data_IF_622010816572
#
_entry.id   IF_622010816572
#
_cell.length_a   1.000
_cell.length_b   1.000
_cell.length_c   1.000
_cell.angle_alpha   90.00
_cell.angle_beta   90.00
_cell.angle_gamma   90.00
#
_symmetry.space_group_name_H-M   'P 1'
#
loop_
_entity.id
_entity.type
_entity.pdbx_description
1 polymer ?
#
# COMPACT_ATOMS: atom_id res chain seq x y z
N UNK A 1 -42.64 -31.72 31.37
CA UNK A 1 -43.39 -30.73 31.43
C UNK A 1 -42.80 -29.14 30.89
N UNK A 2 -43.38 -29.27 29.56
CA UNK A 2 -43.74 -28.35 28.89
C UNK A 2 -43.29 -26.94 28.99
N UNK A 3 -43.15 -26.56 30.40
CA UNK A 3 -42.28 -25.05 31.09
C UNK A 3 -41.19 -25.68 31.13
N UNK A 4 -40.42 -26.27 31.47
CA UNK A 4 -39.25 -26.66 31.60
C UNK A 4 -37.82 -26.73 30.87
N UNK A 5 -37.26 -25.44 31.06
CA UNK A 5 -36.22 -25.06 29.56
C UNK A 5 -35.21 -25.51 30.54
N UNK A 6 -34.82 -27.11 29.74
CA UNK A 6 -33.29 -27.77 30.07
C UNK A 6 -31.83 -26.74 29.54
N UNK A 7 -31.14 -27.69 30.41
CA UNK A 7 -29.47 -26.90 30.23
C UNK A 7 -29.31 -27.58 29.18
N UNK A 8 -29.75 -28.68 28.11
CA UNK A 8 -29.19 -29.58 27.43
C UNK A 8 -29.96 -28.74 25.60
N UNK A 9 -31.23 -28.30 25.92
CA UNK A 9 -32.30 -27.45 24.83
C UNK A 9 -31.34 -26.10 24.70
N UNK A 10 -31.32 -25.43 26.10
CA UNK A 10 -30.47 -24.01 26.04
C UNK A 10 -29.22 -24.66 25.67
N UNK A 11 -28.37 -25.25 25.62
CA UNK A 11 -27.04 -25.10 24.71
C UNK A 11 -27.32 -25.80 23.39
N UNK A 12 -28.55 -26.16 22.76
CA UNK A 12 -28.66 -27.13 21.64
C UNK A 12 -29.07 -25.50 20.39
N UNK A 13 -30.29 -25.14 20.95
CA UNK A 13 -31.37 -24.12 20.88
C UNK A 13 -30.48 -22.59 21.12
N UNK A 14 -29.89 -22.16 21.55
CA UNK A 14 -29.21 -21.05 22.18
C UNK A 14 -30.56 -20.26 23.10
N UNK A 15 -29.82 -19.44 23.88
CA UNK A 15 -30.64 -18.52 24.62
C UNK A 15 -29.39 -16.84 25.13
N UNK A 16 -30.20 -16.72 26.09
CA UNK A 16 -29.61 -15.33 26.49
C UNK A 16 -27.88 -15.43 26.60
N UNK A 17 -27.52 -16.70 27.47
CA UNK A 17 -26.26 -16.92 27.35
C UNK A 17 -25.13 -17.86 26.89
N UNK A 18 -25.96 -18.14 25.67
CA UNK A 18 -25.27 -19.06 24.63
C UNK A 18 -24.30 -18.57 23.40
N UNK A 19 -23.14 -19.08 23.92
CA UNK A 19 -21.91 -18.67 23.07
C UNK A 19 -21.93 -19.13 21.72
N UNK A 20 -22.20 -18.32 20.39
CA UNK A 20 -22.18 -19.61 18.98
C UNK A 20 -20.71 -18.58 18.92
N UNK A 21 -19.86 -19.60 17.75
CA UNK A 21 -18.90 -19.62 17.17
C UNK A 21 -19.05 -19.13 15.54
N UNK A 22 -20.27 -19.74 15.14
CA UNK A 22 -20.79 -19.59 14.28
C UNK A 22 -21.81 -18.31 13.57
N UNK A 23 -22.21 -17.39 14.35
CA UNK A 23 -23.01 -16.49 13.98
C UNK A 23 -22.26 -15.47 14.17
N UNK A 24 -22.09 -14.20 13.12
CA UNK A 24 -21.73 -12.92 13.24
C UNK A 24 -22.31 -12.17 14.04
N UNK A 25 -21.14 -11.48 15.06
CA UNK A 25 -21.73 -10.63 15.70
C UNK A 25 -21.53 -9.43 15.04
N UNK A 26 -22.97 -9.07 15.05
CA UNK A 26 -22.71 -7.04 14.80
C UNK A 26 -22.92 -6.34 15.78
N UNK A 27 -21.97 -5.42 16.11
CA UNK A 27 -21.83 -4.48 17.36
C UNK A 27 -21.93 -3.03 16.31
N UNK A 28 -23.01 -2.80 16.83
CA UNK A 28 -23.51 -1.41 16.32
C UNK A 28 -22.40 -0.26 16.43
N UNK A 29 -22.17 0.78 15.77
CA UNK A 29 -21.13 1.31 15.99
C UNK A 29 -21.76 3.00 15.91
N UNK A 30 -21.19 3.42 17.24
CA UNK A 30 -21.40 4.62 17.32
C UNK A 30 -21.21 5.40 16.30
N UNK A 31 -20.83 6.92 16.37
CA UNK A 31 -20.81 7.56 15.70
C UNK A 31 -18.98 7.39 15.58
N UNK A 32 -18.27 7.34 14.02
CA UNK A 32 -16.85 8.04 13.75
C UNK A 32 -16.90 8.72 12.76
N UNK A 33 -15.43 9.11 12.70
CA UNK A 33 -15.45 10.26 11.14
C UNK A 33 -13.62 9.14 10.93
N UNK A 34 -13.52 9.37 9.49
CA UNK A 34 -12.20 8.94 9.27
C UNK A 34 -11.32 10.36 8.71
N UNK A 35 -10.34 10.57 9.28
CA UNK A 35 -9.47 11.63 8.80
C UNK A 35 -8.41 11.22 7.90
N UNK A 36 -7.65 11.81 6.63
CA UNK A 36 -6.88 11.41 6.06
C UNK A 36 -5.80 12.45 7.19
N UNK A 37 -4.14 12.39 7.52
CA UNK A 37 -3.62 12.67 7.90
C UNK A 37 -2.44 12.41 7.32
N UNK A 38 -1.34 13.25 7.40
CA UNK A 38 -0.08 13.72 6.52
C UNK A 38 0.64 13.27 7.95
N UNK A 39 1.65 12.51 7.47
CA UNK A 39 2.74 11.98 8.68
C UNK A 39 4.13 13.28 8.76
N UNK A 40 4.67 13.87 9.46
CA UNK A 40 5.30 14.96 9.82
C UNK A 40 6.82 13.88 9.55
N UNK A 41 7.81 14.44 8.82
CA UNK A 41 8.87 14.05 8.39
C UNK A 41 9.84 14.21 10.46
N UNK A 42 10.41 12.71 10.59
CA UNK A 42 11.25 13.26 11.77
C UNK A 42 12.85 13.20 11.38
N UNK A 43 13.31 12.46 10.84
CA UNK A 43 14.53 12.28 10.67
C UNK A 43 15.42 11.93 9.03
N UNK A 44 16.37 12.11 8.60
CA UNK A 44 16.55 11.64 7.36
C UNK A 44 16.14 12.79 6.14
N UNK A 45 16.25 12.56 4.98
CA UNK A 45 16.34 13.27 3.81
C UNK A 45 15.58 12.26 2.43
N UNK A 46 14.78 12.56 2.45
CA UNK A 46 13.50 11.42 1.44
C UNK A 46 14.61 11.91 0.19
N UNK A 47 15.36 11.18 -0.38
CA UNK A 47 16.15 10.94 -1.71
C UNK A 47 17.03 9.28 -1.87
N UNK A 48 16.92 8.52 -2.99
CA UNK A 48 17.32 7.81 -3.29
C UNK A 48 18.63 7.55 -2.33
N UNK A 49 19.27 5.98 -2.51
CA UNK A 49 20.02 5.59 -0.94
C UNK A 49 20.06 6.09 0.22
N UNK A 50 19.31 6.70 0.40
CA UNK A 50 18.82 7.67 2.46
C UNK A 50 17.54 6.55 2.64
N UNK A 51 18.45 6.42 4.24
CA UNK A 51 17.10 6.20 5.22
C UNK A 51 16.69 7.62 5.58
N UNK A 52 15.19 7.45 5.71
CA UNK A 52 13.98 8.76 6.43
C UNK A 52 13.26 8.30 7.34
N UNK A 53 12.97 9.08 8.52
CA UNK A 53 11.90 8.14 9.72
C UNK A 53 10.87 9.43 9.06
N UNK A 54 9.87 8.86 9.79
CA UNK A 54 8.34 9.66 9.60
C UNK A 54 8.12 9.34 10.96
N UNK A 55 7.24 10.24 11.61
CA UNK A 55 6.07 10.16 13.09
C UNK A 55 4.93 10.24 12.83
N UNK A 56 4.08 9.08 12.92
CA UNK A 56 2.68 9.27 13.25
C UNK A 56 2.21 10.89 13.77
N UNK A 57 1.16 11.66 13.39
CA UNK A 57 0.50 11.86 14.49
C UNK A 57 -0.30 11.40 15.37
N UNK A 58 -0.48 11.33 16.68
CA UNK A 58 -1.47 10.92 17.19
C UNK A 58 -3.06 11.95 17.30
N UNK A 59 -3.72 12.16 16.03
CA UNK A 59 -4.77 12.77 15.76
C UNK A 59 -6.09 12.38 15.91
N UNK A 60 -6.05 11.08 16.21
CA UNK A 60 -7.30 9.94 16.19
C UNK A 60 -6.66 8.50 17.26
N UNK A 61 -8.06 8.27 17.39
CA UNK A 61 -7.69 6.90 18.19
C UNK A 61 -7.41 5.70 17.48
N UNK A 62 -7.59 5.47 16.30
CA UNK A 62 -7.18 4.45 15.81
C UNK A 62 -6.44 4.47 13.95
N UNK A 63 -5.63 3.82 13.77
CA UNK A 63 -4.89 3.79 12.35
C UNK A 63 -5.29 2.76 11.46
N UNK A 64 -5.91 3.46 10.08
CA UNK A 64 -6.32 2.25 9.42
C UNK A 64 -5.67 1.70 8.20
N UNK A 65 -5.10 2.20 7.60
CA UNK A 65 -4.40 2.31 6.64
C UNK A 65 -3.22 3.50 6.82
N UNK A 66 -1.67 3.01 6.15
CA UNK A 66 -1.02 3.97 5.87
C UNK A 66 -0.49 3.68 4.19
N UNK A 67 -0.37 4.82 3.56
CA UNK A 67 0.19 4.95 2.00
C UNK A 67 1.70 5.60 2.48
N UNK A 68 2.41 5.45 1.19
CA UNK A 68 3.81 6.03 0.45
C UNK A 68 2.88 7.02 -0.88
N UNK A 69 3.27 8.20 -0.43
CA UNK A 69 2.93 8.94 -1.63
C UNK A 69 4.44 9.63 -2.54
N UNK A 70 4.52 9.09 -3.56
CA UNK A 70 5.72 9.74 -4.28
C UNK A 70 5.70 10.56 -5.57
N UNK A 71 5.85 11.38 -5.33
CA UNK A 71 5.76 12.66 -6.81
C UNK A 71 6.87 12.21 -7.72
N UNK A 72 7.11 11.81 -8.69
CA UNK A 72 8.05 11.76 -9.63
C UNK A 72 8.07 12.78 -10.11
N UNK A 73 9.23 13.44 -10.56
CA UNK A 73 9.43 14.53 -11.93
C UNK A 73 9.41 13.90 -13.01
N UNK A 74 9.04 15.00 -14.12
CA UNK A 74 9.74 14.76 -15.57
C UNK A 74 10.73 14.05 -15.50
N UNK A 75 11.43 13.15 -16.37
CA UNK A 75 12.82 13.09 -16.84
C UNK A 75 12.85 12.64 -18.33
N UNK A 76 13.65 13.59 -18.49
CA UNK A 76 14.37 13.59 -19.73
C UNK A 76 15.82 13.14 -19.96
N UNK A 77 15.75 12.65 -21.40
CA UNK A 77 17.47 12.32 -21.64
C UNK A 77 17.94 13.25 -22.34
N UNK A 78 18.75 13.27 -22.00
CA UNK A 78 19.38 14.60 -22.73
C UNK A 78 20.35 14.09 -24.01
N UNK A 79 19.81 14.65 -24.75
CA UNK A 79 20.27 14.43 -26.48
C UNK A 79 21.79 14.51 -26.75
N UNK A 80 22.35 15.01 -25.96
CA UNK A 80 24.35 15.73 -25.82
C UNK A 80 25.17 14.44 -25.73
N UNK A 81 24.27 13.49 -24.49
CA UNK A 81 24.92 12.33 -24.00
C UNK A 81 24.55 10.88 -24.53
N UNK A 82 25.72 10.49 -25.62
CA UNK A 82 26.54 9.56 -26.13
C UNK A 82 25.73 8.43 -26.03
N UNK A 83 24.56 8.19 -26.09
CA UNK A 83 23.53 7.12 -26.75
C UNK A 83 23.15 6.73 -27.35
N UNK A 84 23.63 7.66 -28.83
CA UNK A 84 23.06 7.78 -29.77
C UNK A 84 21.68 8.12 -30.06
N UNK A 85 20.85 8.46 -31.27
CA UNK A 85 19.38 8.57 -31.06
C UNK A 85 18.62 7.42 -31.01
N UNK A 86 19.16 6.34 -30.37
CA UNK A 86 18.05 5.17 -29.59
C UNK A 86 18.03 4.99 -28.30
N UNK A 87 18.71 5.83 -28.04
CA UNK A 87 18.37 5.95 -26.19
C UNK A 87 17.04 5.67 -25.52
N UNK A 88 16.42 4.61 -25.12
CA UNK A 88 15.32 4.62 -24.63
C UNK A 88 15.33 4.83 -22.67
N UNK A 89 14.64 5.70 -22.36
CA UNK A 89 14.80 5.31 -20.38
C UNK A 89 13.32 4.94 -20.51
N UNK A 90 13.42 4.01 -18.99
CA UNK A 90 12.53 3.41 -18.56
C UNK A 90 12.60 3.11 -17.07
N UNK A 91 11.47 2.78 -16.49
CA UNK A 91 11.67 2.35 -15.37
C UNK A 91 11.30 0.89 -15.14
N UNK A 92 11.94 0.17 -14.06
CA UNK A 92 11.49 -1.33 -14.01
C UNK A 92 10.09 -1.43 -13.52
N UNK A 93 9.75 -2.97 -13.75
CA UNK A 93 8.40 -3.46 -13.41
C UNK A 93 8.05 -2.94 -11.92
N UNK A 94 6.76 -2.68 -12.07
CA UNK A 94 6.12 -2.21 -10.32
C UNK A 94 7.40 -1.21 -9.76
N UNK A 95 7.55 -0.34 -10.05
CA UNK A 95 8.62 0.80 -9.59
C UNK A 95 8.46 1.29 -7.97
N UNK A 96 6.95 1.75 -7.70
CA UNK A 96 7.17 1.85 -6.22
C UNK A 96 7.50 0.40 -5.14
N UNK A 97 7.32 -0.56 -5.79
CA UNK A 97 8.18 -1.98 -4.82
C UNK A 97 9.49 -1.76 -4.98
N UNK A 98 10.05 -1.34 -6.17
CA UNK A 98 11.52 -1.14 -6.31
C UNK A 98 12.21 0.20 -5.98
N UNK A 99 11.54 1.10 -6.04
CA UNK A 99 12.22 1.96 -5.12
C UNK A 99 12.47 2.08 -3.55
N UNK A 100 11.11 1.42 -2.93
CA UNK A 100 11.38 0.96 -1.46
C UNK A 100 12.10 0.03 -1.14
N UNK A 101 13.18 -0.10 -0.39
CA UNK A 101 14.39 -1.46 0.06
C UNK A 101 13.54 -1.91 1.13
N UNK A 102 13.66 -1.23 2.43
CA UNK A 102 12.30 -2.00 3.64
C UNK A 102 11.57 -0.41 4.38
N UNK A 103 10.53 -0.89 4.71
CA UNK A 103 9.94 -0.28 5.72
C UNK A 103 9.94 -0.85 7.09
N UNK A 104 9.86 -0.18 8.14
CA UNK A 104 9.72 -0.87 9.40
C UNK A 104 8.89 0.28 9.91
N UNK A 105 7.83 0.08 11.02
CA UNK A 105 7.29 0.42 11.62
C UNK A 105 7.53 0.07 13.11
N UNK A 106 7.75 0.95 14.13
CA UNK A 106 8.40 0.97 15.02
C UNK A 106 7.75 1.45 16.39
N UNK A 107 7.41 1.36 17.85
CA UNK A 107 6.73 1.62 18.48
C UNK A 107 7.82 2.16 19.77
N UNK A 108 7.83 3.37 20.29
CA UNK A 108 8.80 3.72 20.89
C UNK A 108 9.91 2.95 20.98
N UNK A 109 10.85 3.25 19.65
CA UNK A 109 11.61 2.67 19.13
C UNK A 109 11.71 1.04 19.17
N UNK A 110 11.12 0.07 19.22
CA UNK A 110 11.02 -1.36 19.24
C UNK A 110 10.45 -1.17 17.81
N UNK A 111 11.16 -2.31 16.99
CA UNK A 111 10.36 -2.84 15.68
C UNK A 111 9.69 -3.49 16.15
N UNK A 112 7.96 -3.32 15.25
CA UNK A 112 6.88 -3.88 15.18
C UNK A 112 6.82 -4.85 14.30
N UNK A 113 6.77 -4.06 13.23
CA UNK A 113 7.00 -5.05 11.89
C UNK A 113 8.04 -4.32 10.70
N UNK A 114 8.67 -5.28 9.99
CA UNK A 114 9.38 -4.91 9.11
C UNK A 114 9.04 -5.48 7.59
N UNK A 115 9.44 -5.09 6.32
CA UNK A 115 9.19 -5.86 5.06
C UNK A 115 10.02 -4.94 4.14
N UNK A 116 10.14 -5.71 2.87
CA UNK A 116 10.58 -5.79 1.94
C UNK A 116 10.24 -5.44 0.60
N UNK A 117 10.95 -5.31 -0.32
CA UNK A 117 10.40 -5.51 -2.03
C UNK A 117 10.25 -6.59 -2.24
N UNK A 118 10.59 -7.81 -1.57
CA UNK A 118 10.32 -8.77 -1.95
C UNK A 118 8.98 -9.53 -1.79
N UNK A 119 8.46 -8.88 -0.26
CA UNK A 119 7.24 -8.72 0.54
C UNK A 119 6.57 -8.69 0.01
N UNK A 120 6.42 -6.99 -0.47
CA UNK A 120 5.64 -6.22 -1.43
C UNK A 120 5.08 -6.98 -2.99
N UNK A 121 5.99 -7.71 -3.28
CA UNK A 121 5.45 -8.43 -4.95
C UNK A 121 4.92 -9.54 -4.79
N UNK A 122 5.39 -10.49 -3.69
CA UNK A 122 4.64 -11.22 -3.22
C UNK A 122 3.06 -11.25 -2.77
N UNK A 123 2.86 -9.94 -1.78
CA UNK A 123 1.50 -10.14 -1.26
C UNK A 123 1.11 -9.09 -2.33
N UNK A 124 1.48 -8.47 -3.19
CA UNK A 124 0.11 -8.30 -4.27
C UNK A 124 -0.37 -9.16 -5.18
N UNK A 125 0.87 -9.73 -5.61
CA UNK A 125 0.20 -10.98 -6.50
C UNK A 125 -0.77 -11.96 -5.98
N UNK A 126 -0.62 -12.29 -4.49
CA UNK A 126 -1.39 -13.37 -3.73
C UNK A 126 -2.83 -12.69 -3.44
N UNK A 127 -2.89 -11.30 -2.98
CA UNK A 127 -3.61 -10.79 -2.09
C UNK A 127 -4.88 -10.19 -3.02
N UNK A 128 -4.36 -9.56 -4.28
CA UNK A 128 -5.01 -8.84 -5.13
C UNK A 128 -5.64 -9.20 -6.28
N UNK A 129 -7.16 -9.43 -6.45
CA UNK A 129 -8.41 -9.61 -6.76
C UNK A 129 -7.63 -9.41 -8.71
N UNK A 130 -8.24 -10.33 -9.25
CA UNK A 130 -7.91 -9.79 -10.82
C UNK A 130 -9.25 -8.56 -11.10
N UNK A 131 -10.14 -8.14 -10.14
CA UNK A 131 -10.73 -6.62 -10.42
C UNK A 131 -10.13 -5.91 -10.02
N UNK A 132 -9.29 -5.87 -9.35
CA UNK A 132 -8.44 -4.55 -8.97
C UNK A 132 -6.99 -4.62 -9.39
N UNK A 133 -6.59 -5.55 -9.56
CA UNK A 133 -5.10 -5.78 -10.09
C UNK A 133 -5.01 -4.18 -11.08
N UNK A 134 -5.79 -4.15 -12.56
CA UNK A 134 -5.84 -2.71 -12.90
C UNK A 134 -5.20 -1.56 -12.19
N UNK A 135 -6.05 -1.25 -11.44
CA UNK A 135 -6.00 -0.31 -10.50
C UNK A 135 -4.63 0.43 -9.59
N UNK A 136 -4.39 -1.22 -9.04
CA UNK A 136 -3.22 -1.38 -8.07
C UNK A 136 -2.05 -1.10 -9.10
N UNK A 137 -2.29 -1.50 -10.16
CA UNK A 137 -1.17 -1.71 -11.03
C UNK A 137 -0.90 0.05 -11.83
N UNK A 138 -1.91 1.03 -11.66
CA UNK A 138 -1.85 2.30 -12.15
C UNK A 138 -1.46 3.02 -10.62
N UNK A 139 -1.71 2.84 -9.41
CA UNK A 139 -1.15 3.39 -8.50
C UNK A 139 0.12 2.99 -8.09
N UNK A 140 0.76 1.79 -8.32
CA UNK A 140 2.17 1.85 -8.07
C UNK A 140 2.81 2.53 -9.64
N UNK A 141 2.47 2.62 -10.59
CA UNK A 141 3.15 3.33 -11.60
C UNK A 141 3.17 1.92 -12.72
N UNK A 142 3.12 0.56 -12.69
CA UNK A 142 3.34 -0.48 -13.40
C UNK A 142 2.73 -0.33 -14.88
N UNK A 143 3.12 0.78 -15.23
CA UNK A 143 2.05 1.34 -16.83
C UNK A 143 2.63 1.61 -17.79
N UNK A 144 2.00 0.95 -19.22
CA UNK A 144 2.88 1.14 -20.44
C UNK A 144 3.93 2.46 -20.71
N UNK A 145 3.34 3.99 -19.90
CA UNK A 145 3.70 4.75 -20.05
C UNK A 145 5.32 5.03 -19.63
N UNK A 146 5.39 3.82 -18.41
CA UNK A 146 6.83 4.28 -17.51
C UNK A 146 7.18 3.37 -17.76
N UNK A 147 7.09 2.05 -18.28
CA UNK A 147 7.67 0.31 -18.02
C UNK A 147 8.04 0.28 -19.72
N UNK A 148 7.15 0.76 -20.36
CA UNK A 148 7.40 0.30 -21.96
C UNK A 148 7.09 1.78 -22.47
N UNK A 149 7.44 3.12 -22.12
CA UNK A 149 7.30 4.51 -23.54
C UNK A 149 7.48 4.06 -24.38
N UNK A 150 6.32 4.48 -25.46
CA UNK A 150 6.57 4.70 -27.02
C UNK A 150 7.53 6.06 -27.14
N UNK A 151 8.34 6.09 -28.04
CA UNK A 151 9.06 6.96 -28.69
C UNK A 151 7.90 8.31 -29.15
N UNK A 152 8.26 9.59 -29.10
CA UNK A 152 7.72 10.64 -29.50
C UNK A 152 8.14 10.50 -31.44
N UNK A 153 7.24 11.47 -31.82
CA UNK A 153 7.41 11.09 -33.31
C UNK A 153 8.40 11.64 -33.59
N UNK A 154 9.13 10.83 -34.84
CA UNK A 154 10.45 11.11 -35.22
C UNK A 154 11.47 10.77 -34.78
N UNK A 155 11.27 9.99 -33.36
CA UNK A 155 12.62 9.64 -32.30
C UNK A 155 12.36 7.77 -32.81
N UNK A 156 13.50 7.19 -32.40
CA UNK A 156 13.74 5.82 -32.63
C UNK A 156 13.65 5.33 -30.93
N UNK A 157 14.27 5.97 -29.76
CA UNK A 157 13.66 5.82 -28.56
C UNK A 157 12.51 6.86 -27.74
N UNK A 158 12.40 6.25 -26.82
CA UNK A 158 11.42 7.44 -25.67
C UNK A 158 12.61 7.89 -24.46
N UNK A 159 12.53 8.64 -25.21
CA UNK A 159 13.83 10.15 -24.26
C UNK A 159 13.06 10.51 -23.19
N UNK A 160 11.63 10.68 -22.90
CA UNK A 160 10.94 11.46 -22.03
C UNK A 160 9.98 10.45 -20.81
N UNK A 161 10.18 10.06 -19.55
CA UNK A 161 9.10 10.19 -19.03
C UNK A 161 8.15 11.15 -17.80
N UNK A 162 6.97 10.83 -18.25
CA UNK A 162 6.20 12.08 -17.73
C UNK A 162 5.97 11.87 -16.40
N UNK A 163 6.09 13.16 -15.53
CA UNK A 163 5.45 13.40 -14.46
C UNK A 163 4.35 12.28 -13.88
N UNK A 164 4.48 11.58 -12.59
CA UNK A 164 3.18 11.32 -12.05
C UNK A 164 3.62 11.00 -10.41
N UNK A 165 2.37 11.37 -10.05
CA UNK A 165 2.12 10.79 -8.84
C UNK A 165 1.85 9.20 -8.50
N UNK A 166 2.53 8.43 -7.69
CA UNK A 166 2.87 7.51 -7.69
C UNK A 166 1.99 6.90 -6.19
N UNK A 167 1.34 6.20 -5.76
CA UNK A 167 0.48 5.41 -4.48
C UNK A 167 1.02 4.11 -4.14
N UNK A 168 2.14 3.99 -3.01
CA UNK A 168 1.91 2.32 -2.73
C UNK A 168 1.21 2.41 -1.30
N UNK A 169 0.38 1.30 -1.23
CA UNK A 169 -0.37 1.00 0.15
C UNK A 169 0.45 0.50 1.01
N UNK A 170 0.59 0.37 2.23
CA UNK A 170 1.96 -0.10 3.25
C UNK A 170 0.81 -1.22 3.72
N UNK A 171 1.22 -2.56 3.75
CA UNK A 171 0.30 -3.64 4.24
C UNK A 171 0.83 -4.24 5.09
N UNK A 172 1.06 -3.26 6.28
CA UNK A 172 1.03 -3.10 7.94
C UNK A 172 -0.17 -4.08 8.23
N UNK A 173 0.10 -4.78 9.65
CA UNK A 173 -1.11 -5.40 10.48
C UNK A 173 -2.29 -5.13 10.64
N UNK A 174 -2.33 -3.40 10.99
CA UNK A 174 -3.47 -3.22 11.16
C UNK A 174 -4.13 -2.22 10.05
N UNK A 175 -3.56 -2.20 8.59
CA UNK A 175 -4.35 -2.82 7.06
C UNK A 175 -4.76 -3.57 6.73
N UNK A 176 -4.77 -4.88 7.25
CA UNK A 176 -5.00 -5.81 6.76
C UNK A 176 -6.59 -6.42 7.22
N UNK A 177 -7.40 -6.79 6.56
CA UNK A 177 -9.12 -6.61 6.59
C UNK A 177 -9.37 -8.00 6.00
#
# INVERSE_FOLDING_TARGET
DLATYDNLERAMYGGSDATTYFVKEHYPVGWFTKLPSLAAKMSGNPAFGQQFSVGVPRSGDYILNAWLVLKTPEVELLAANQLGDNGTIRWTKNPMHNIVESVTLSFNDISAQSFNTAYLDAWSEYTMPEAKRTGYYNMIGNTSDLINPAPATGQDGARVLPAKNLVLPLPFFFSRD
#
